data_IF_014492420419
#
_entry.id   IF_014492420419
#
_cell.length_a   1.000
_cell.length_b   1.000
_cell.length_c   1.000
_cell.angle_alpha   90.00
_cell.angle_beta   90.00
_cell.angle_gamma   90.00
#
_symmetry.space_group_name_H-M   'P 1'
#
loop_
_entity.id
_entity.type
_entity.pdbx_description
1 polymer ?
#
# COMPACT_ATOMS: atom_id res chain seq x y z
N UNK A 1 6.40 19.60 10.54
CA UNK A 1 5.36 18.78 11.48
C UNK A 1 5.78 18.91 12.95
N UNK A 2 4.78 18.84 14.08
CA UNK A 2 5.27 19.02 15.31
C UNK A 2 5.85 18.34 16.13
N UNK A 3 7.08 18.68 16.91
CA UNK A 3 8.29 17.35 17.66
C UNK A 3 7.24 16.67 18.04
N UNK A 4 6.19 16.48 18.69
CA UNK A 4 5.54 15.69 19.35
C UNK A 4 5.23 14.19 18.09
N UNK A 5 4.69 14.89 17.47
CA UNK A 5 4.64 13.66 16.47
C UNK A 5 5.72 12.82 15.66
N UNK A 6 6.79 14.07 15.31
CA UNK A 6 8.32 13.24 14.90
C UNK A 6 8.73 12.64 15.96
N UNK A 7 8.75 12.32 16.82
CA UNK A 7 9.23 11.67 18.15
C UNK A 7 8.46 10.23 17.93
N UNK A 8 7.52 10.28 18.09
CA UNK A 8 6.42 9.52 18.06
C UNK A 8 6.42 8.68 16.61
N UNK A 9 6.45 9.04 15.58
CA UNK A 9 6.36 8.06 14.34
C UNK A 9 8.01 8.16 14.00
N UNK A 10 8.89 8.39 14.25
CA UNK A 10 10.73 8.05 14.60
C UNK A 10 10.64 6.55 15.11
N UNK A 11 10.08 6.61 16.41
CA UNK A 11 9.82 5.67 17.48
C UNK A 11 9.37 4.06 16.55
N UNK A 12 8.31 4.58 15.83
CA UNK A 12 7.38 3.46 15.20
C UNK A 12 7.93 3.13 13.76
N UNK A 13 8.49 3.97 13.28
CA UNK A 13 9.21 3.45 11.55
C UNK A 13 10.59 2.90 12.32
N UNK A 14 11.01 2.93 13.71
CA UNK A 14 12.33 1.90 13.80
C UNK A 14 11.91 0.83 14.35
N UNK A 15 10.99 0.57 15.13
CA UNK A 15 10.05 -0.56 15.56
C UNK A 15 9.51 -1.52 14.57
N UNK A 16 8.42 -0.71 13.48
CA UNK A 16 8.25 -1.68 12.35
C UNK A 16 9.38 -2.30 11.70
N UNK A 17 10.62 -1.83 11.36
CA UNK A 17 12.03 -1.76 10.81
C UNK A 17 12.60 -2.99 11.65
N UNK A 18 12.86 -2.74 13.17
CA UNK A 18 13.64 -3.83 13.98
C UNK A 18 12.53 -5.35 14.04
N UNK A 19 11.17 -5.38 13.74
CA UNK A 19 10.30 -5.95 13.80
C UNK A 19 10.52 -6.95 12.62
N UNK A 20 11.06 -6.63 11.10
CA UNK A 20 11.47 -6.93 9.89
C UNK A 20 9.76 -7.08 9.21
N UNK A 21 8.94 -6.43 9.78
CA UNK A 21 8.05 -6.72 8.97
C UNK A 21 7.91 -6.57 7.62
N UNK A 22 8.39 -5.90 6.99
CA UNK A 22 8.54 -5.93 5.56
C UNK A 22 9.33 -6.98 4.66
N UNK A 23 9.82 -7.72 5.49
CA UNK A 23 10.75 -9.30 5.18
C UNK A 23 9.37 -9.99 4.82
N UNK A 24 8.58 -9.21 4.73
CA UNK A 24 7.19 -10.77 5.02
C UNK A 24 7.22 -11.12 3.19
N UNK A 25 7.00 -12.09 2.82
CA UNK A 25 7.10 -12.36 1.43
C UNK A 25 5.77 -11.61 0.74
N UNK A 26 6.50 -11.14 -0.18
CA UNK A 26 4.99 -10.20 -0.81
C UNK A 26 4.45 -9.42 -0.30
N UNK A 27 5.07 -8.59 0.68
CA UNK A 27 4.86 -7.63 1.64
C UNK A 27 4.48 -6.41 1.12
N UNK A 28 5.30 -6.14 0.18
CA UNK A 28 5.21 -4.85 -0.91
C UNK A 28 4.16 -4.83 -1.67
N UNK A 29 4.21 -6.05 -2.59
CA UNK A 29 2.80 -6.30 -3.18
C UNK A 29 1.58 -6.11 -2.72
N UNK A 30 1.29 -6.87 -1.72
CA UNK A 30 -0.09 -6.45 -0.96
C UNK A 30 -0.10 -5.21 0.37
N UNK A 31 0.82 -4.73 0.29
CA UNK A 31 0.60 -3.09 1.22
C UNK A 31 0.45 -2.42 -0.36
N UNK A 32 1.18 -2.36 -1.46
CA UNK A 32 0.27 -2.04 -2.37
C UNK A 32 -0.95 -1.88 -3.11
N UNK A 33 -1.46 -2.77 -2.69
CA UNK A 33 -2.23 -3.10 -3.36
C UNK A 33 -3.80 -3.01 -2.21
N UNK A 34 -3.63 -2.65 -1.22
CA UNK A 34 -3.90 -1.42 0.25
C UNK A 34 -4.07 -0.77 0.08
N UNK A 35 -3.00 0.13 -0.61
CA UNK A 35 -3.18 1.75 -0.50
C UNK A 35 -3.87 1.67 -2.23
N UNK A 36 -3.87 0.76 -3.00
CA UNK A 36 -4.44 1.48 -4.16
C UNK A 36 -6.07 1.01 -3.75
N UNK A 37 -6.51 -0.40 -3.30
CA UNK A 37 -8.15 -0.39 -2.69
C UNK A 37 -8.50 0.78 -1.90
N UNK A 38 -8.05 1.84 -0.78
CA UNK A 38 -8.28 2.43 -0.25
C UNK A 38 -8.30 3.90 -1.13
N UNK A 39 -7.65 3.77 -1.59
CA UNK A 39 -7.18 5.00 -2.23
C UNK A 39 -8.61 5.12 -3.51
N UNK A 40 -9.19 4.59 -4.02
CA UNK A 40 -10.25 4.23 -4.49
C UNK A 40 -11.67 4.31 -3.98
N UNK A 41 -11.40 3.63 -2.50
CA UNK A 41 -12.68 3.74 -1.67
C UNK A 41 -13.01 5.10 -1.09
N UNK A 42 -12.08 5.79 -1.21
CA UNK A 42 -12.19 7.08 -0.38
C UNK A 42 -12.95 7.88 -1.71
N UNK A 43 -12.32 7.33 -3.36
CA UNK A 43 -13.42 8.28 -4.07
C UNK A 43 -14.75 7.35 -4.63
N UNK A 44 -15.25 6.32 -3.57
CA UNK A 44 -16.56 5.69 -3.83
C UNK A 44 -16.49 4.33 -4.25
N UNK A 45 -15.58 3.77 -4.75
CA UNK A 45 -15.05 2.53 -5.03
C UNK A 45 -15.71 1.26 -3.31
N UNK A 46 -16.34 -0.08 -3.84
CA UNK A 46 -16.75 -1.14 -3.24
C UNK A 46 -15.96 -1.96 -3.04
N UNK A 47 -14.71 -1.87 -4.15
CA UNK A 47 -13.85 -3.19 -4.31
C UNK A 47 -13.58 -3.40 -2.72
N UNK A 48 -13.01 -4.72 -2.29
CA UNK A 48 -12.41 -5.07 -1.10
C UNK A 48 -11.09 -5.34 -1.61
N UNK A 49 -10.26 -5.47 -0.98
CA UNK A 49 -8.85 -6.08 -1.07
C UNK A 49 -8.43 -7.48 -1.24
N UNK A 50 -9.67 -8.18 -1.14
CA UNK A 50 -9.28 -9.44 -1.54
C UNK A 50 -10.04 -9.43 -2.86
N UNK A 51 -10.98 -8.91 -3.39
CA UNK A 51 -11.10 -8.84 -4.58
C UNK A 51 -10.28 -7.95 -5.61
N UNK A 52 -10.25 -7.08 -4.95
CA UNK A 52 -8.80 -6.52 -5.63
C UNK A 52 -7.48 -7.34 -5.82
N UNK A 53 -7.10 -7.90 -4.85
CA UNK A 53 -6.07 -8.61 -5.55
C UNK A 53 -6.46 -9.98 -6.48
N UNK A 54 -7.64 -10.15 -6.37
CA UNK A 54 -7.80 -11.55 -7.32
C UNK A 54 -8.46 -10.93 -9.13
N UNK A 55 -8.53 -9.56 -9.06
CA UNK A 55 -8.42 -8.90 -10.21
C UNK A 55 -7.05 -8.48 -10.51
N UNK A 56 -6.25 -7.89 -10.06
CA UNK A 56 -4.80 -7.72 -9.96
C UNK A 56 -4.05 -9.21 -10.45
N UNK A 57 -3.82 -10.06 -9.50
CA UNK A 57 -3.35 -11.20 -9.95
C UNK A 57 -3.63 -11.93 -11.14
N UNK A 58 -5.46 -12.13 -11.25
CA UNK A 58 -5.82 -13.57 -11.76
C UNK A 58 -6.76 -12.77 -12.95
N UNK A 59 -6.89 -11.00 -13.07
CA UNK A 59 -8.01 -10.80 -13.93
C UNK A 59 -9.11 -11.02 -13.36
N UNK A 60 -9.87 -11.91 -12.42
CA UNK A 60 -10.92 -12.36 -11.75
C UNK A 60 -11.97 -10.77 -11.47
N UNK A 61 -12.51 -10.08 -12.02
CA UNK A 61 -13.47 -9.27 -11.86
C UNK A 61 -14.39 -9.58 -10.33
N UNK A 62 -14.53 -8.85 -9.52
CA UNK A 62 -15.36 -9.22 -8.18
C UNK A 62 -16.84 -8.80 -8.57
N UNK A 63 -17.51 -9.50 -8.25
CA UNK A 63 -19.30 -10.27 -8.42
C UNK A 63 -19.94 -8.71 -7.79
N UNK A 64 -20.76 -8.69 -9.07
CA UNK A 64 -21.52 -7.70 -8.13
C UNK A 64 -21.50 -6.14 -8.33
N UNK A 65 -19.99 -6.56 -8.50
CA UNK A 65 -19.17 -4.71 -8.00
C UNK A 65 -19.22 -3.73 -9.59
N UNK A 66 -20.00 -2.53 -9.51
CA UNK A 66 -19.65 -1.47 -11.13
C UNK A 66 -18.56 -1.94 -11.56
N UNK A 67 -18.84 -1.92 -12.79
CA UNK A 67 -17.13 -2.10 -13.72
C UNK A 67 -16.17 -0.50 -13.89
N UNK A 68 -16.85 0.47 -13.73
CA UNK A 68 -16.34 1.69 -13.58
C UNK A 68 -15.17 1.20 -12.32
N UNK A 69 -15.94 1.04 -10.85
CA UNK A 69 -15.14 0.99 -9.82
C UNK A 69 -14.03 -0.61 -9.93
N UNK A 70 -13.80 -1.41 -10.48
CA UNK A 70 -13.12 -2.42 -11.16
C UNK A 70 -12.13 -1.45 -11.72
N UNK A 71 -12.37 -0.58 -13.31
CA UNK A 71 -11.34 0.03 -13.68
C UNK A 71 -10.80 1.00 -13.01
N UNK A 72 -11.25 1.88 -11.90
CA UNK A 72 -10.74 2.61 -11.56
C UNK A 72 -9.65 2.02 -10.45
N UNK A 73 -10.05 0.81 -9.78
CA UNK A 73 -8.91 -0.08 -9.45
C UNK A 73 -7.28 -0.13 -10.50
N UNK A 74 -7.69 -0.81 -11.31
CA UNK A 74 -6.28 -0.93 -12.17
C UNK A 74 -6.01 -0.16 -13.25
N UNK A 75 -6.98 1.35 -13.27
CA UNK A 75 -5.90 2.49 -13.51
C UNK A 75 -5.10 2.89 -13.04
N UNK A 76 -5.53 2.93 -11.26
CA UNK A 76 -4.35 3.63 -10.28
C UNK A 76 -2.97 2.22 -10.13
N UNK A 77 -3.77 0.83 -10.48
CA UNK A 77 -2.70 0.34 -10.51
C UNK A 77 -1.88 0.20 -11.62
N UNK A 78 -2.23 0.81 -12.58
CA UNK A 78 -0.95 0.60 -13.92
C UNK A 78 -0.26 1.99 -13.75
N UNK A 79 -1.09 3.17 -12.82
CA UNK A 79 -0.08 4.83 -12.51
C UNK A 79 1.01 4.38 -11.67
N UNK A 80 0.57 3.54 -10.63
CA UNK A 80 1.60 3.12 -9.64
C UNK A 80 2.43 2.41 -10.22
N UNK A 81 2.37 1.27 -11.06
CA UNK A 81 3.37 0.14 -11.88
C UNK A 81 4.62 1.49 -12.74
N UNK A 82 3.84 2.34 -13.57
CA UNK A 82 4.06 3.44 -14.24
C UNK A 82 5.16 4.24 -13.39
N UNK A 83 4.71 4.55 -12.53
CA UNK A 83 5.66 5.69 -11.84
C UNK A 83 6.59 5.44 -10.35
N UNK A 84 6.40 3.92 -10.79
CA UNK A 84 8.07 3.51 -9.52
C UNK A 84 9.02 3.75 -10.38
N UNK A 85 8.75 3.12 -12.00
CA UNK A 85 9.55 3.57 -12.22
C UNK A 85 10.31 4.69 -13.24
N UNK A 86 9.29 5.58 -13.20
CA UNK A 86 9.81 6.83 -13.57
C UNK A 86 10.49 7.63 -12.65
N UNK A 87 10.23 7.66 -11.04
CA UNK A 87 10.54 8.50 -9.95
C UNK A 87 11.90 7.84 -9.77
N UNK A 88 11.94 6.92 -9.63
CA UNK A 88 13.44 5.85 -9.40
C UNK A 88 14.76 6.76 -10.34
N UNK A 89 14.23 7.56 -11.23
CA UNK A 89 15.17 8.20 -12.49
C UNK A 89 15.58 9.36 -11.80
N UNK A 90 15.01 10.27 -10.78
CA UNK A 90 15.29 11.18 -9.96
C UNK A 90 15.25 12.32 -10.84
N UNK A 91 14.55 12.24 -12.09
CA UNK A 91 14.51 13.48 -13.32
C UNK A 91 13.80 14.63 -12.10
N UNK A 92 13.44 16.01 -12.67
CA UNK A 92 12.44 16.93 -12.22
C UNK A 92 11.13 16.73 -13.05
N UNK A 93 10.21 16.98 -11.74
CA UNK A 93 8.94 16.46 -11.93
C UNK A 93 8.47 17.66 -12.72
N UNK A 94 7.50 17.64 -13.79
CA UNK A 94 7.63 18.61 -14.92
C UNK A 94 5.93 18.57 -14.85
N UNK A 95 5.08 19.73 -15.43
CA UNK A 95 3.66 19.75 -15.80
C UNK A 95 3.35 18.43 -16.55
N UNK A 96 4.28 18.37 -17.87
CA UNK A 96 3.88 16.42 -18.45
C UNK A 96 4.12 15.65 -17.93
N UNK A 97 4.81 15.53 -16.75
CA UNK A 97 4.84 14.42 -16.15
C UNK A 97 3.47 13.89 -15.52
N UNK A 98 3.27 15.06 -14.78
CA UNK A 98 1.94 15.05 -13.79
C UNK A 98 0.65 14.70 -14.64
N UNK A 99 0.79 15.51 -16.31
CA UNK A 99 -0.08 15.30 -17.04
C UNK A 99 0.05 13.32 -17.40
N UNK A 100 1.14 13.43 -17.53
CA UNK A 100 1.14 11.41 -17.85
C UNK A 100 0.49 10.62 -16.54
N UNK A 101 0.73 10.65 -15.38
CA UNK A 101 0.60 10.04 -14.12
C UNK A 101 -0.89 10.62 -14.06
N UNK A 102 -1.82 11.53 -14.29
CA UNK A 102 -2.90 11.97 -14.35
C UNK A 102 -3.87 11.22 -15.29
N UNK A 103 -3.02 10.99 -16.51
CA UNK A 103 -3.86 10.11 -17.62
C UNK A 103 -3.88 8.75 -17.45
N UNK A 104 -2.59 8.06 -16.39
CA UNK A 104 -3.01 6.47 -16.45
C UNK A 104 -3.96 6.53 -15.43
N UNK A 105 -4.28 7.39 -14.40
CA UNK A 105 -4.88 7.13 -12.82
C UNK A 105 -6.21 7.46 -13.66
N UNK A 106 -6.46 7.93 -14.67
CA UNK A 106 -7.99 7.62 -15.39
C UNK A 106 -8.44 7.41 -16.90
N UNK A 107 -6.98 6.64 -17.32
CA UNK A 107 -6.99 5.92 -18.74
C UNK A 107 -8.05 5.78 -19.02
N UNK A 108 -9.07 4.43 -18.33
CA UNK A 108 -10.74 3.93 -18.68
C UNK A 108 -11.85 4.80 -17.50
N UNK A 109 -11.67 5.57 -16.76
CA UNK A 109 -12.68 6.10 -16.38
C UNK A 109 -12.51 7.27 -16.19
N UNK A 110 -11.96 8.45 -17.35
CA UNK A 110 -11.60 9.60 -17.66
C UNK A 110 -12.59 9.62 -19.03
N UNK A 111 -13.24 11.08 -19.20
CA UNK A 111 -14.00 11.09 -20.62
C UNK A 111 -13.75 12.51 -21.08
N UNK A 112 -14.29 13.11 -21.90
CA UNK A 112 -13.72 14.19 -22.83
C UNK A 112 -15.38 14.84 -21.92
N UNK A 113 -14.55 16.54 -22.05
CA UNK A 113 -15.28 17.93 -21.33
C UNK A 113 -15.80 18.84 -22.42
N UNK A 114 -16.72 19.12 -22.73
CA UNK A 114 -16.71 20.41 -23.19
C UNK A 114 -17.41 21.54 -22.43
N UNK A 115 -16.82 22.58 -22.59
CA UNK A 115 -16.84 24.01 -22.06
C UNK A 115 -16.91 24.90 -22.88
N UNK A 116 -16.84 26.04 -22.35
CA UNK A 116 -16.71 27.72 -22.52
C UNK A 116 -15.39 27.92 -22.45
N UNK A 117 -14.30 26.72 -22.18
CA UNK A 117 -13.00 27.23 -22.33
C UNK A 117 -12.18 26.42 -23.44
N UNK A 118 -13.18 25.63 -24.02
CA UNK A 118 -13.12 24.68 -25.26
C UNK A 118 -12.94 23.27 -24.46
N UNK A 119 -12.94 22.49 -24.99
CA UNK A 119 -12.54 21.07 -24.91
C UNK A 119 -11.72 20.49 -24.49
N UNK A 120 -11.59 19.13 -23.72
CA UNK A 120 -10.54 18.75 -22.66
C UNK A 120 -10.92 16.91 -22.74
N UNK A 121 -9.78 16.37 -22.60
CA UNK A 121 -9.71 15.19 -22.27
C UNK A 121 -9.09 14.53 -20.94
N UNK A 122 -10.46 13.98 -19.88
CA UNK A 122 -9.58 13.87 -18.77
C UNK A 122 -8.69 12.35 -18.34
N UNK A 123 -9.01 11.38 -20.04
CA UNK A 123 -8.23 10.36 -19.77
C UNK A 123 -6.69 10.60 -20.22
N UNK A 124 -6.87 11.63 -21.18
CA UNK A 124 -5.26 12.07 -21.58
C UNK A 124 -4.51 12.76 -19.83
N UNK A 125 -5.49 13.28 -19.32
CA UNK A 125 -4.95 13.78 -18.21
C UNK A 125 -4.72 15.61 -18.54
N UNK A 126 -5.61 15.99 -19.88
CA UNK A 126 -5.16 17.34 -19.89
C UNK A 126 -6.29 18.21 -18.39
N UNK A 127 -5.24 19.38 -18.66
CA UNK A 127 -5.67 20.02 -17.33
C UNK A 127 -7.33 20.89 -17.36
N UNK A 128 -8.29 20.45 -16.70
CA UNK A 128 -9.81 21.58 -16.82
C UNK A 128 -9.76 22.79 -17.27
N UNK A 129 -10.48 23.12 -18.54
CA UNK A 129 -10.98 24.13 -18.92
C UNK A 129 -12.66 24.67 -18.41
N UNK A 130 -12.59 24.32 -17.11
CA UNK A 130 -13.68 25.00 -16.47
C UNK A 130 -13.50 24.99 -14.87
N UNK A 131 -14.38 25.90 -14.50
CA UNK A 131 -14.09 26.26 -12.71
C UNK A 131 -14.88 24.50 -11.82
N UNK A 132 -14.73 24.11 -10.76
CA UNK A 132 -15.25 23.08 -10.11
C UNK A 132 -14.90 23.48 -8.88
N UNK A 133 -16.08 22.96 -7.89
CA UNK A 133 -16.79 22.93 -6.54
C UNK A 133 -16.16 21.49 -5.84
N UNK A 134 -16.25 21.84 -4.85
CA UNK A 134 -15.83 20.55 -3.94
C UNK A 134 -17.39 19.64 -3.26
N UNK A 135 -18.23 19.21 -4.34
CA UNK A 135 -19.36 18.97 -4.19
C UNK A 135 -20.71 20.11 -4.34
N UNK A 136 -21.67 19.50 -4.12
CA UNK A 136 -22.55 20.65 -4.64
C UNK A 136 -22.56 21.30 -3.17
N UNK A 137 -22.38 22.92 -3.55
CA UNK A 137 -22.61 23.97 -2.68
C UNK A 137 -21.09 24.28 -1.95
N UNK A 138 -20.09 23.41 -1.90
CA UNK A 138 -18.71 23.30 -1.33
C UNK A 138 -18.13 24.58 -2.40
N UNK A 139 -16.57 24.64 -1.53
CA UNK A 139 -15.61 25.31 -1.50
C UNK A 139 -15.33 25.12 -3.43
N UNK A 140 -15.36 26.42 -4.02
CA UNK A 140 -14.78 26.81 -5.52
C UNK A 140 -13.00 26.37 -5.27
N UNK A 141 -12.59 25.78 -6.41
CA UNK A 141 -11.08 25.24 -6.63
C UNK A 141 -10.76 26.59 -7.42
N UNK A 142 -9.46 26.78 -7.48
CA UNK A 142 -8.82 28.40 -8.26
C UNK A 142 -9.60 27.82 -9.09
N UNK A 143 -9.58 29.18 -10.05
CA UNK A 143 -10.26 29.73 -11.54
C UNK A 143 -9.44 28.44 -12.48
N UNK A 144 -9.52 28.24 -13.31
CA UNK A 144 -8.86 27.18 -14.39
C UNK A 144 -8.19 27.60 -15.39
N UNK A 145 -7.97 29.11 -15.29
CA UNK A 145 -7.41 29.75 -15.96
C UNK A 145 -5.81 29.94 -15.54
N UNK A 146 -5.82 29.65 -14.36
CA UNK A 146 -4.89 29.71 -13.30
C UNK A 146 -3.99 28.69 -13.54
N UNK A 147 -4.37 27.45 -13.34
CA UNK A 147 -3.93 26.17 -13.16
C UNK A 147 -2.51 26.19 -13.96
N UNK A 148 -2.39 26.03 -15.00
CA UNK A 148 -1.32 26.10 -15.66
C UNK A 148 0.06 26.66 -14.94
N UNK A 149 -0.27 28.02 -14.71
CA UNK A 149 1.07 28.97 -14.14
C UNK A 149 1.49 28.10 -12.37
N UNK A 150 0.07 27.83 -12.07
CA UNK A 150 0.20 27.48 -10.52
C UNK A 150 0.61 25.80 -10.86
N UNK A 151 0.57 25.07 -11.57
CA UNK A 151 1.27 24.01 -11.26
C UNK A 151 2.30 23.65 -11.78
N UNK A 152 2.29 25.18 -12.40
CA UNK A 152 4.37 25.56 -13.03
C UNK A 152 5.36 24.93 -12.18
N UNK A 153 4.70 26.67 -11.14
CA UNK A 153 5.20 27.09 -9.72
C UNK A 153 5.28 25.85 -9.15
N UNK A 154 4.49 25.52 -9.03
CA UNK A 154 4.37 23.92 -8.02
C UNK A 154 5.36 23.00 -8.58
N UNK A 155 5.24 22.61 -10.22
CA UNK A 155 6.86 21.55 -10.21
C UNK A 155 7.91 22.39 -9.58
N UNK A 156 8.12 23.89 -10.03
CA UNK A 156 9.46 24.29 -9.94
C UNK A 156 9.70 24.33 -8.20
N UNK A 157 9.17 24.56 -7.10
CA UNK A 157 9.30 24.67 -6.16
C UNK A 157 9.30 23.32 -5.66
N UNK A 158 8.86 21.88 -5.54
CA UNK A 158 9.03 20.54 -5.53
C UNK A 158 10.00 20.19 -5.77
N UNK A 159 10.87 20.53 -7.12
CA UNK A 159 12.47 20.30 -7.23
C UNK A 159 13.17 20.93 -6.67
N UNK A 160 12.64 22.22 -6.55
CA UNK A 160 13.65 23.10 -5.55
C UNK A 160 13.83 22.47 -4.26
N UNK A 161 12.70 21.66 -3.54
CA UNK A 161 12.69 21.29 -2.21
C UNK A 161 13.35 19.39 -2.55
N UNK A 162 13.41 18.58 -3.24
CA UNK A 162 14.06 17.46 -3.51
C UNK A 162 14.86 17.72 -4.00
N UNK A 163 15.51 18.68 -4.51
CA UNK A 163 17.31 19.13 -4.62
C UNK A 163 17.97 19.14 -3.18
N UNK A 164 17.84 19.79 -2.08
CA UNK A 164 17.64 20.20 -1.04
C UNK A 164 17.19 19.53 0.16
N UNK A 165 16.39 18.76 -0.06
CA UNK A 165 16.66 17.37 1.30
C UNK A 165 17.08 16.87 1.49
N UNK A 166 17.31 16.66 2.76
CA UNK A 166 18.38 15.58 3.45
C UNK A 166 17.98 14.31 3.49
N UNK A 167 18.16 13.37 2.24
CA UNK A 167 17.31 12.32 1.74
C UNK A 167 18.12 11.12 3.02
N UNK A 168 18.72 11.52 4.11
CA UNK A 168 19.04 10.59 4.97
C UNK A 168 17.86 11.04 5.97
N UNK A 169 16.76 11.93 6.00
CA UNK A 169 16.22 12.24 7.35
C UNK A 169 14.69 12.14 6.54
N UNK A 170 14.28 10.77 7.27
CA UNK A 170 13.34 9.78 6.42
C UNK A 170 11.69 10.97 7.10
N UNK A 171 11.76 11.92 8.19
CA UNK A 171 10.82 12.43 8.37
C UNK A 171 10.81 13.89 7.64
N UNK A 172 11.65 14.18 7.04
CA UNK A 172 12.24 15.50 6.36
C UNK A 172 11.10 14.90 4.94
N UNK A 173 11.63 13.53 4.30
CA UNK A 173 10.82 13.17 2.85
C UNK A 173 9.51 12.65 3.12
N UNK A 174 8.94 12.53 4.67
CA UNK A 174 7.32 12.64 4.91
C UNK A 174 6.63 13.73 4.68
N UNK A 175 7.09 15.11 5.30
CA UNK A 175 7.10 16.16 5.17
C UNK A 175 7.11 16.64 3.65
N UNK A 176 7.91 16.60 2.78
CA UNK A 176 8.01 17.05 1.43
C UNK A 176 7.15 16.13 1.15
N UNK A 177 6.48 14.95 0.96
CA UNK A 177 5.71 14.26 0.02
C UNK A 177 4.08 14.57 0.91
N UNK A 178 3.68 15.00 2.15
CA UNK A 178 2.48 15.24 2.32
C UNK A 178 2.26 16.99 2.06
N UNK A 179 3.61 17.67 1.76
CA UNK A 179 3.24 19.01 1.03
C UNK A 179 3.11 18.91 0.12
N UNK A 180 3.61 17.91 -0.54
CA UNK A 180 3.75 17.77 -2.19
C UNK A 180 1.71 17.61 -2.61
N UNK A 181 1.42 16.63 -1.70
CA UNK A 181 0.07 15.98 -1.59
C UNK A 181 -0.60 17.30 -1.65
N UNK A 182 -0.88 17.87 -0.15
CA UNK A 182 -1.40 19.29 -0.22
C UNK A 182 -1.91 20.04 -1.64
N UNK A 183 -0.49 20.83 -1.78
CA UNK A 183 -0.71 21.44 -3.24
C UNK A 183 -1.02 21.32 -4.35
N UNK A 184 -0.45 19.83 -4.46
CA UNK A 184 -1.42 19.15 -5.96
C UNK A 184 -2.99 18.86 -5.89
N UNK A 185 -3.44 18.47 -4.84
CA UNK A 185 -4.84 18.62 -4.51
C UNK A 185 -5.19 19.88 -4.53
N UNK A 186 -5.28 20.91 -3.75
CA UNK A 186 -5.51 22.14 -4.00
C UNK A 186 -5.72 22.88 -5.06
N UNK A 187 -4.32 22.77 -5.59
CA UNK A 187 -4.33 23.51 -7.15
C UNK A 187 -5.76 22.64 -7.90
N UNK A 188 -6.23 21.56 -7.74
CA UNK A 188 -7.35 20.75 -8.51
C UNK A 188 -7.03 20.84 -10.03
N UNK A 189 -6.00 20.44 -10.52
CA UNK A 189 -5.63 20.58 -12.37
C UNK A 189 -6.51 19.90 -12.93
N UNK A 190 -7.27 18.54 -12.51
CA UNK A 190 -8.25 17.64 -13.52
C UNK A 190 -9.47 18.10 -13.36
N UNK A 191 -10.53 17.82 -14.09
CA UNK A 191 -11.86 17.74 -13.76
C UNK A 191 -12.09 16.27 -12.96
N UNK A 192 -11.81 15.30 -12.91
CA UNK A 192 -11.65 14.34 -11.76
C UNK A 192 -9.95 13.68 -11.22
N UNK A 193 -9.98 12.69 -10.74
CA UNK A 193 -8.69 11.83 -10.41
C UNK A 193 -7.81 12.14 -9.51
N UNK A 194 -8.29 14.00 -9.40
CA UNK A 194 -7.21 14.69 -8.75
C UNK A 194 -6.74 14.19 -7.00
N UNK A 195 -7.57 13.21 -6.27
CA UNK A 195 -7.15 13.11 -4.87
C UNK A 195 -6.74 12.02 -4.91
N UNK A 196 -6.75 10.76 -5.74
CA UNK A 196 -5.86 9.47 -6.45
C UNK A 196 -4.42 10.50 -6.88
N UNK A 197 -4.46 11.24 -8.22
CA UNK A 197 -3.25 11.45 -8.82
C UNK A 197 -2.01 12.52 -7.46
N UNK A 198 -2.68 13.50 -6.48
CA UNK A 198 -2.18 13.43 -5.34
C UNK A 198 -1.78 12.50 -4.62
N UNK A 199 -2.47 11.79 -3.97
CA UNK A 199 -1.85 10.63 -3.04
C UNK A 199 -0.83 9.60 -3.60
N UNK A 200 -1.33 9.01 -5.18
CA UNK A 200 0.01 8.90 -5.90
C UNK A 200 1.43 9.50 -5.94
N UNK A 201 1.37 10.64 -6.25
CA UNK A 201 2.28 11.29 -5.91
C UNK A 201 3.49 11.77 -4.72
N UNK A 202 2.69 11.57 -3.73
CA UNK A 202 3.14 11.31 -2.38
C UNK A 202 3.49 9.99 -2.31
N UNK A 203 3.05 8.75 -2.46
CA UNK A 203 3.88 7.90 -2.52
C UNK A 203 4.92 7.46 -3.36
N UNK A 204 4.44 8.61 -4.36
CA UNK A 204 5.82 8.12 -5.09
C UNK A 204 7.21 8.98 -5.00
N UNK A 205 7.01 9.54 -4.08
CA UNK A 205 7.86 10.72 -3.56
C UNK A 205 8.79 9.79 -2.56
N UNK A 206 7.56 9.00 -1.36
CA UNK A 206 8.61 8.18 -0.90
C UNK A 206 9.05 6.78 -1.13
N UNK A 207 8.55 6.64 -2.20
CA UNK A 207 8.85 5.20 -3.34
C UNK A 207 10.52 5.94 -3.47
N UNK A 208 10.46 7.40 -3.87
CA UNK A 208 12.37 7.92 -4.53
C UNK A 208 13.32 7.58 -3.86
N UNK A 209 12.59 7.87 -2.22
CA UNK A 209 13.45 7.54 -1.32
C UNK A 209 13.40 6.13 -0.20
N UNK A 210 13.45 5.27 -0.75
CA UNK A 210 12.99 4.13 -0.15
C UNK A 210 12.80 3.95 1.04
N UNK A 211 11.74 5.11 1.59
CA UNK A 211 10.82 5.32 2.64
C UNK A 211 9.49 4.50 2.70
N UNK A 212 8.98 4.16 3.86
CA UNK A 212 8.05 3.20 4.05
C UNK A 212 6.66 3.90 3.10
N UNK A 213 5.43 3.36 2.74
CA UNK A 213 4.42 4.42 1.92
C UNK A 213 3.50 4.98 2.81
N UNK A 214 3.14 5.92 2.90
CA UNK A 214 1.56 6.68 3.62
C UNK A 214 0.11 5.44 3.30
N UNK A 215 -0.65 5.04 3.72
CA UNK A 215 -2.01 4.57 3.62
C UNK A 215 -2.91 5.61 4.02
N UNK A 216 -4.24 5.95 3.36
CA UNK A 216 -5.01 6.63 4.13
C UNK A 216 -6.23 5.81 3.75
N UNK A 217 -6.84 5.03 4.64
CA UNK A 217 -7.64 3.64 4.55
C UNK A 217 -8.70 4.83 4.19
N UNK A 218 -10.47 4.38 3.97
CA UNK A 218 -11.61 5.15 3.70
C UNK A 218 -12.40 5.12 5.00
N UNK A 219 -11.63 4.71 5.79
CA UNK A 219 -12.20 5.13 7.15
C UNK A 219 -11.71 6.35 7.89
N UNK A 220 -10.55 6.60 7.53
CA UNK A 220 -9.86 8.26 7.98
C UNK A 220 -10.56 9.52 6.90
N UNK A 221 -11.36 9.01 5.83
CA UNK A 221 -12.07 9.97 4.97
C UNK A 221 -12.20 11.48 5.56
N UNK A 222 -13.02 11.67 6.56
CA UNK A 222 -13.63 12.42 7.38
C UNK A 222 -12.71 13.50 7.62
N UNK A 223 -11.48 12.58 8.64
CA UNK A 223 -10.62 13.60 9.00
C UNK A 223 -9.27 13.79 7.77
N UNK A 224 -9.34 13.20 7.11
CA UNK A 224 -8.42 13.57 5.94
C UNK A 224 -9.00 14.44 5.16
N UNK A 225 -10.39 14.57 4.76
CA UNK A 225 -10.75 15.85 4.60
C UNK A 225 -10.79 16.81 4.73
N UNK A 226 -11.48 17.00 6.25
CA UNK A 226 -11.68 18.06 7.13
C UNK A 226 -10.23 18.93 7.30
N UNK A 227 -9.14 17.98 7.20
CA UNK A 227 -8.03 18.81 7.43
C UNK A 227 -7.19 19.36 6.30
N UNK A 228 -7.88 18.82 5.35
CA UNK A 228 -7.78 19.88 3.71
C UNK A 228 -8.52 20.97 3.97
N UNK A 229 -9.43 20.90 4.68
CA UNK A 229 -10.31 22.29 4.90
C UNK A 229 -9.81 23.16 5.83
N UNK A 230 -9.30 23.07 6.81
CA UNK A 230 -8.61 23.15 7.76
C UNK A 230 -7.70 24.16 7.63
N UNK A 231 -6.87 23.41 7.16
CA UNK A 231 -5.57 24.00 6.07
C UNK A 231 -5.43 25.17 5.34
N UNK A 232 -6.74 24.82 4.39
CA UNK A 232 -7.00 26.03 3.38
C UNK A 232 -7.79 27.65 4.02
N UNK A 233 -8.54 27.33 5.34
CA UNK A 233 -9.16 28.13 6.06
C UNK A 233 -8.20 28.85 7.02
N UNK A 234 -7.04 28.28 7.23
CA UNK A 234 -6.03 28.57 8.38
C UNK A 234 -4.93 29.78 7.56
N UNK A 235 -4.55 28.92 5.92
CA UNK A 235 -3.25 29.13 5.04
C UNK A 235 -2.37 28.61 5.89
N UNK A 236 -2.26 27.47 6.37
CA UNK A 236 -1.51 26.56 7.13
C UNK A 236 -1.13 25.41 6.99
N UNK A 237 -0.33 25.21 6.27
CA UNK A 237 0.17 23.74 5.67
C UNK A 237 0.38 22.75 6.42
N UNK A 238 1.05 23.06 7.94
CA UNK A 238 1.14 21.95 8.78
C UNK A 238 0.37 21.64 9.40
N UNK A 239 -1.25 21.66 9.50
CA UNK A 239 -2.32 21.24 9.99
C UNK A 239 -2.54 20.22 9.25
N UNK A 240 -2.16 19.68 8.18
CA UNK A 240 -2.39 18.95 7.32
C UNK A 240 -1.29 18.03 6.89
N UNK A 241 0.07 18.07 7.06
CA UNK A 241 1.06 17.74 7.32
C UNK A 241 1.20 16.66 8.74
N UNK A 242 0.70 17.59 10.09
CA UNK A 242 0.59 17.17 11.12
C UNK A 242 -0.75 15.86 10.95
N UNK A 243 -1.80 15.84 10.30
CA UNK A 243 -3.02 15.26 10.22
C UNK A 243 -2.68 14.11 9.50
N UNK A 244 -1.51 13.69 8.41
CA UNK A 244 -1.32 13.11 8.00
C UNK A 244 -0.39 11.82 8.31
N UNK A 245 0.42 12.91 8.99
CA UNK A 245 2.03 12.09 10.23
C UNK A 245 1.23 11.68 11.17
N UNK A 246 0.04 12.13 11.78
CA UNK A 246 -0.52 11.29 12.51
C UNK A 246 -1.64 10.14 12.49
N UNK A 247 -2.14 10.15 10.95
CA UNK A 247 -2.67 8.84 10.70
C UNK A 247 -1.70 7.65 10.05
N UNK A 248 -0.89 7.95 9.51
CA UNK A 248 0.71 7.17 9.21
C UNK A 248 1.18 6.47 10.66
N UNK A 249 0.98 6.91 11.65
CA UNK A 249 1.56 6.48 12.98
C UNK A 249 0.49 6.04 13.49
N UNK A 250 -0.26 6.33 13.23
CA UNK A 250 -1.92 4.95 13.69
C UNK A 250 -2.01 3.92 12.92
N UNK A 251 -1.58 4.07 11.80
CA UNK A 251 -1.56 2.81 10.68
C UNK A 251 -0.39 1.71 10.93
N UNK A 252 1.15 2.59 11.33
CA UNK A 252 2.06 1.91 11.59
C UNK A 252 1.73 1.04 12.80
N UNK A 253 1.01 1.89 13.90
CA UNK A 253 0.51 1.19 15.45
C UNK A 253 -0.43 0.22 14.82
N UNK A 254 -0.93 0.14 14.24
CA UNK A 254 -1.86 -1.01 13.89
C UNK A 254 -1.08 -2.25 13.32
N UNK A 255 -0.38 -2.01 12.41
CA UNK A 255 0.57 -2.90 11.20
C UNK A 255 1.52 -3.90 12.20
N UNK A 256 2.15 -2.62 13.32
CA UNK A 256 3.01 -3.38 14.59
C UNK A 256 2.35 -4.33 15.50
N UNK A 257 0.62 -4.30 15.83
CA UNK A 257 0.25 -4.78 16.57
C UNK A 257 -0.42 -6.06 16.31
N UNK A 258 -0.69 -5.90 15.29
CA UNK A 258 -1.00 -7.26 13.57
C UNK A 258 0.00 -8.31 13.77
N UNK A 259 0.91 -7.54 13.62
CA UNK A 259 2.52 -8.80 13.52
C UNK A 259 2.59 -9.24 15.01
N UNK A 260 2.49 -8.42 15.63
CA UNK A 260 3.03 -9.28 17.11
C UNK A 260 1.98 -10.30 17.41
N UNK A 261 0.55 -9.93 17.32
CA UNK A 261 -0.64 -10.82 17.91
C UNK A 261 -0.54 -12.18 16.60
N UNK A 262 -0.36 -12.23 15.58
CA UNK A 262 -0.03 -12.96 14.34
C UNK A 262 1.13 -13.91 14.89
N UNK A 263 2.26 -13.23 15.22
CA UNK A 263 3.71 -14.15 15.70
C UNK A 263 2.93 -14.69 17.32
N UNK A 264 2.53 -13.95 18.10
CA UNK A 264 2.19 -14.53 19.60
C UNK A 264 1.89 -15.55 19.16
N UNK A 265 0.66 -15.93 18.50
CA UNK A 265 -0.46 -16.88 18.35
C UNK A 265 0.29 -18.22 17.56
N UNK A 266 1.52 -17.64 16.27
CA UNK A 266 2.03 -18.69 15.71
C UNK A 266 3.48 -19.19 16.97
N UNK A 267 4.04 -18.98 18.24
CA UNK A 267 4.98 -18.79 18.92
C UNK A 267 3.53 -19.71 19.93
N UNK A 268 2.65 -19.63 20.39
CA UNK A 268 1.75 -20.45 20.97
C UNK A 268 1.24 -21.64 20.92
N UNK A 269 1.14 -22.26 19.19
CA UNK A 269 0.65 -22.69 18.83
C UNK A 269 1.53 -23.95 18.59
N UNK A 270 3.30 -23.36 18.06
CA UNK A 270 4.11 -23.96 17.84
C UNK A 270 4.88 -24.86 19.16
N UNK A 271 4.41 -23.81 20.60
CA UNK A 271 4.72 -24.65 21.95
C UNK A 271 3.70 -25.42 22.54
N UNK A 272 2.22 -25.52 22.05
CA UNK A 272 2.05 -26.37 22.44
C UNK A 272 1.87 -27.03 21.29
N UNK A 273 2.00 -27.91 20.15
CA UNK A 273 2.69 -28.60 19.19
C UNK A 273 3.58 -29.62 20.23
N UNK A 274 4.80 -28.80 20.26
CA UNK A 274 6.38 -29.06 20.69
C UNK A 274 5.89 -29.92 21.99
N UNK A 275 5.37 -29.14 22.77
CA UNK A 275 4.86 -30.02 24.27
C UNK A 275 4.15 -31.55 23.82
N UNK A 276 2.97 -31.26 23.16
CA UNK A 276 2.21 -32.40 23.17
C UNK A 276 3.28 -33.58 22.57
N UNK A 277 3.91 -33.39 21.01
CA UNK A 277 4.80 -33.97 20.68
C UNK A 277 6.37 -34.62 21.66
N UNK A 278 6.37 -33.68 22.41
CA UNK A 278 7.23 -35.00 23.50
C UNK A 278 6.16 -35.61 24.48
N UNK A 279 5.23 -35.07 24.87
CA UNK A 279 4.48 -35.85 25.74
C UNK A 279 3.96 -36.97 25.20
N UNK A 280 3.20 -36.67 24.22
CA UNK A 280 2.17 -37.75 23.65
C UNK A 280 3.11 -39.09 22.71
N UNK A 281 4.10 -38.82 22.10
CA UNK A 281 5.08 -39.77 20.81
C UNK A 281 6.26 -40.11 21.86
N UNK A 282 6.91 -39.19 23.16
CA UNK A 282 8.28 -39.58 23.01
C UNK A 282 9.33 -39.00 22.50
N UNK A 283 9.33 -37.97 21.54
CA UNK A 283 9.84 -37.35 20.52
C UNK A 283 11.13 -36.59 21.40
N UNK A 284 12.29 -36.79 21.22
CA UNK A 284 13.35 -35.55 22.08
C UNK A 284 12.96 -34.35 21.08
N UNK A 285 13.16 -33.11 22.33
CA UNK A 285 12.74 -31.92 22.13
C UNK A 285 13.55 -31.08 21.12
N UNK A 286 14.69 -31.85 20.59
CA UNK A 286 15.50 -31.31 19.62
C UNK A 286 14.99 -31.79 18.15
N UNK A 287 14.03 -32.48 18.26
CA UNK A 287 13.20 -33.33 16.87
C UNK A 287 12.17 -32.51 17.12
N UNK A 288 10.91 -32.77 18.06
CA UNK A 288 10.01 -31.88 18.22
C UNK A 288 9.79 -30.55 17.93
N UNK A 289 10.89 -29.80 18.35
CA UNK A 289 11.08 -28.15 17.47
C UNK A 289 11.39 -28.12 16.18
N UNK A 290 11.67 -29.10 15.14
CA UNK A 290 12.30 -29.06 14.01
C UNK A 290 10.67 -29.60 13.25
N UNK A 291 9.70 -30.24 13.68
CA UNK A 291 8.75 -30.94 13.14
C UNK A 291 7.90 -30.19 13.70
N UNK A 292 7.73 -29.50 14.75
CA UNK A 292 6.83 -27.92 15.36
C UNK A 292 6.79 -26.84 13.79
N UNK A 293 8.21 -26.55 13.56
CA UNK A 293 8.81 -25.37 12.71
C UNK A 293 7.80 -25.68 11.49
N UNK A 294 8.33 -27.10 11.07
CA UNK A 294 7.13 -27.32 9.84
C UNK A 294 5.65 -27.14 10.00
N UNK A 295 4.86 -26.89 11.04
CA UNK A 295 3.61 -26.77 11.03
C UNK A 295 2.97 -25.88 11.46
N UNK A 296 4.36 -24.57 11.64
CA UNK A 296 3.92 -23.25 11.83
C UNK A 296 4.25 -22.84 10.79
N UNK A 297 5.02 -23.46 9.62
CA UNK A 297 5.56 -22.60 8.34
C UNK A 297 4.13 -23.42 7.81
N UNK A 298 3.27 -23.78 8.06
CA UNK A 298 2.18 -24.32 7.08
C UNK A 298 0.96 -23.52 7.86
N UNK A 299 0.82 -22.51 8.47
CA UNK A 299 -0.12 -22.21 9.25
C UNK A 299 -1.10 -21.09 7.92
N UNK A 300 -0.59 -20.66 7.32
CA UNK A 300 -0.81 -19.64 6.38
C UNK A 300 -1.06 -20.21 4.99
N UNK A 301 -0.83 -21.52 4.72
CA UNK A 301 -0.96 -22.59 3.47
C UNK A 301 -1.63 -23.45 4.06
N UNK A 302 -2.62 -23.86 2.52
CA UNK A 302 -3.40 -24.57 2.14
C UNK A 302 -2.97 -26.00 1.63
N UNK A 303 -1.69 -25.78 1.11
CA UNK A 303 -1.25 -27.62 1.08
C UNK A 303 0.45 -27.22 0.81
N UNK A 304 1.28 -27.76 0.93
CA UNK A 304 3.13 -27.83 1.03
C UNK A 304 3.10 -29.11 0.37
N UNK A 305 4.81 -29.00 -0.73
CA UNK A 305 5.21 -29.99 -1.20
C UNK A 305 6.86 -30.24 -0.58
N UNK A 306 7.54 -31.10 -0.58
CA UNK A 306 8.68 -31.31 -0.06
C UNK A 306 9.71 -30.27 -0.69
N UNK A 307 9.52 -29.68 -2.25
CA UNK A 307 9.98 -29.05 -2.53
C UNK A 307 10.55 -27.17 -1.74
N UNK A 308 9.09 -27.35 -1.42
CA UNK A 308 9.36 -25.91 -0.30
C UNK A 308 10.05 -26.01 0.88
N UNK A 309 9.83 -27.19 1.55
CA UNK A 309 10.85 -27.26 3.06
C UNK A 309 12.54 -27.15 2.75
N UNK A 310 12.77 -28.12 1.60
CA UNK A 310 13.98 -27.50 0.79
C UNK A 310 14.62 -26.15 0.97
N UNK A 311 13.73 -25.72 0.15
CA UNK A 311 13.84 -24.12 -0.36
C UNK A 311 13.99 -23.38 0.52
N UNK A 312 12.98 -23.42 1.64
CA UNK A 312 12.47 -22.30 2.73
C UNK A 312 13.14 -22.39 4.16
N UNK A 313 12.97 -23.86 4.27
CA UNK A 313 13.62 -24.55 5.56
C UNK A 313 14.91 -24.45 5.63
N UNK A 314 16.04 -24.57 4.66
CA UNK A 314 17.01 -24.65 4.44
C UNK A 314 17.31 -26.95 4.59
N UNK A 315 16.39 -27.18 4.74
CA UNK A 315 16.34 -28.91 4.65
C UNK A 315 16.80 -29.57 3.37
N UNK A 316 17.70 -30.71 3.74
CA UNK A 316 17.95 -31.57 2.81
C UNK A 316 16.59 -32.59 2.24
N UNK A 317 16.13 -32.63 1.23
CA UNK A 317 15.32 -33.42 0.24
C UNK A 317 15.56 -34.80 1.28
N UNK A 318 15.97 -35.30 2.04
CA UNK A 318 15.88 -36.70 2.70
C UNK A 318 15.35 -36.15 4.21
N UNK A 319 15.61 -35.40 3.93
CA UNK A 319 15.38 -35.17 5.80
C UNK A 319 13.81 -34.37 5.75
N UNK A 320 13.60 -33.50 4.31
CA UNK A 320 12.38 -33.01 4.35
C UNK A 320 11.29 -34.13 4.45
N UNK A 321 11.27 -35.23 3.28
CA UNK A 321 10.50 -36.11 3.03
C UNK A 321 10.08 -36.83 4.31
N UNK A 322 11.25 -37.26 5.01
CA UNK A 322 11.79 -38.05 6.40
C UNK A 322 10.49 -37.05 7.61
N UNK A 323 10.71 -35.96 7.95
CA UNK A 323 9.77 -35.26 8.78
C UNK A 323 8.33 -35.35 7.96
N UNK A 324 7.78 -35.29 6.94
CA UNK A 324 6.74 -34.77 6.48
C UNK A 324 6.08 -36.31 6.52
N UNK A 325 6.55 -37.29 6.18
CA UNK A 325 6.12 -39.00 7.06
C UNK A 325 5.48 -38.99 8.17
N UNK A 326 7.40 -38.27 9.68
CA UNK A 326 6.89 -38.27 10.70
C UNK A 326 5.88 -37.87 11.05
N UNK A 327 5.45 -36.39 10.62
CA UNK A 327 4.49 -35.68 11.26
C UNK A 327 2.74 -36.41 10.35
N UNK A 328 2.50 -36.90 9.30
CA UNK A 328 1.71 -37.87 8.79
C UNK A 328 0.87 -38.82 9.43
N UNK A 329 1.96 -39.70 9.95
CA UNK A 329 2.41 -40.77 11.14
C UNK A 329 1.91 -40.56 12.28
N UNK A 330 2.08 -39.32 12.85
CA UNK A 330 1.53 -38.69 14.09
C UNK A 330 0.40 -37.90 13.82
N UNK A 331 -0.56 -37.85 12.60
CA UNK A 331 -1.85 -37.45 12.70
C UNK A 331 -1.71 -35.65 12.65
N UNK A 332 -0.75 -35.31 12.33
CA UNK A 332 -0.20 -33.39 12.27
C UNK A 332 -0.88 -32.97 10.74
N UNK A 333 -0.33 -34.36 9.88
CA UNK A 333 -0.48 -33.74 8.27
C UNK A 333 -1.74 -35.10 7.72
N UNK A 334 -2.26 -35.11 6.66
CA UNK A 334 -2.56 -35.43 5.66
C UNK A 334 -2.27 -35.56 4.27
N UNK A 335 -1.17 -36.70 3.76
CA UNK A 335 -0.53 -36.57 2.73
C UNK A 335 -1.92 -37.00 1.15
N UNK A 336 -1.52 -36.30 0.56
CA UNK A 336 -2.45 -36.03 -0.81
C UNK A 336 -1.66 -36.49 -2.49
N UNK A 337 -2.04 -37.08 -2.85
CA UNK A 337 -1.57 -37.46 -4.51
C UNK A 337 -0.15 -38.93 -4.39
N UNK A 338 0.29 -39.04 -5.60
CA UNK A 338 1.27 -39.93 -5.74
C UNK A 338 2.78 -39.58 -5.78
N UNK A 339 3.64 -40.50 -5.78
CA UNK A 339 4.69 -40.50 -5.67
C UNK A 339 5.55 -39.32 -6.33
N UNK A 340 5.09 -38.13 -7.27
CA UNK A 340 5.68 -37.37 -8.03
C UNK A 340 4.88 -36.20 -8.00
N UNK A 341 3.81 -36.18 -7.16
CA UNK A 341 2.74 -35.27 -7.18
C UNK A 341 2.56 -34.86 -5.86
N UNK A 342 3.44 -35.48 -4.38
CA UNK A 342 2.56 -35.77 -3.47
C UNK A 342 2.73 -34.36 -2.91
N UNK A 343 1.96 -33.74 -2.02
CA UNK A 343 1.31 -32.30 -0.99
C UNK A 343 0.71 -33.43 -0.05
N UNK A 344 0.57 -32.21 1.04
CA UNK A 344 0.46 -32.42 2.43
C UNK A 344 -0.46 -31.01 2.91
N UNK A 345 -1.37 -31.55 3.63
CA UNK A 345 -2.14 -30.38 4.42
C UNK A 345 -2.32 -30.68 5.85
N UNK A 346 -2.73 -29.50 6.45
CA UNK A 346 -2.68 -29.52 7.61
C UNK A 346 -3.82 -30.46 8.26
N UNK A 347 -4.01 -31.37 9.38
CA UNK A 347 -4.86 -31.61 9.63
C UNK A 347 -5.96 -31.19 10.63
#
# INVERSE_FOLDING_TARGET
>A
MKQEIKDVMQHLLKRHKELGITDQIDYEKFYLYSIITHSTAIEGSTVTEVEAQLLFDEGITAKGKPMIEQLMNLDLKAAYDYGRIWIKRHEDISVQSLVTLAAKVMARTGGEYNSLGGSFDASKGELRKLNVTAGAGGWSYMNWMKVPTKLKEFCEELNKRRKTIDTTDELAIYELSFWAHYHLVTIHPWADGNGRTSRLLMNLLQMEYDVLLTKVYKEDKAEYIQALIDTREAEDTDIFINCMAKLHCEHLQQDIDHFLISTSEKMVDKTEILQEMVDKWSIKPTLAGKLADIIAFMADKEEIRTEQLVTQLGLTETTAKRYLRQLTEFGYLEAHGGNRNKSYTRK
#
